data_IF_531919538318
#
_entry.id   IF_531919538318
#
_cell.length_a   1.000
_cell.length_b   1.000
_cell.length_c   1.000
_cell.angle_alpha   90.00
_cell.angle_beta   90.00
_cell.angle_gamma   90.00
#
_symmetry.space_group_name_H-M   'P 1'
#
loop_
_entity.id
_entity.type
_entity.pdbx_description
1 polymer ?
#
# COMPACT_ATOMS: atom_id res chain seq x y z
N UNK A 1 6.83 0.99 29.05
CA UNK A 1 6.15 1.56 28.18
C UNK A 1 6.61 1.46 26.66
N UNK A 2 7.91 0.83 26.11
CA UNK A 2 7.84 0.18 24.94
C UNK A 2 6.75 -0.43 24.08
N UNK A 3 6.47 -1.41 24.99
CA UNK A 3 5.56 -2.37 23.95
C UNK A 3 4.12 -2.04 23.77
N UNK A 4 3.36 -1.24 25.05
CA UNK A 4 2.54 -0.57 24.56
C UNK A 4 2.04 0.48 23.31
N UNK A 5 3.52 1.08 22.97
CA UNK A 5 3.32 2.41 21.77
C UNK A 5 3.48 1.48 20.71
N UNK A 6 4.12 0.22 20.74
CA UNK A 6 4.44 -0.80 19.40
C UNK A 6 3.38 -1.69 18.93
N UNK A 7 2.33 -2.08 20.09
CA UNK A 7 0.90 -2.61 19.82
C UNK A 7 -0.28 -1.57 19.33
N UNK A 8 -0.59 -0.60 19.76
CA UNK A 8 -0.50 0.71 19.21
C UNK A 8 -0.56 1.12 17.93
N UNK A 9 1.01 0.99 17.62
CA UNK A 9 2.08 1.29 16.26
C UNK A 9 1.15 0.25 14.93
N UNK A 10 0.97 -0.86 15.88
CA UNK A 10 0.92 -2.08 14.84
C UNK A 10 -0.45 -2.34 14.47
N UNK A 11 -1.39 -1.74 15.15
CA UNK A 11 -3.18 -1.90 14.91
C UNK A 11 -3.31 -0.66 14.58
N UNK A 12 -2.80 0.71 14.69
CA UNK A 12 -2.57 1.75 13.52
C UNK A 12 -2.26 1.55 12.30
N UNK A 13 -1.59 0.76 12.07
CA UNK A 13 -0.90 0.30 10.88
C UNK A 13 -1.67 -0.54 10.01
N UNK A 14 -2.58 -1.56 10.62
CA UNK A 14 -3.11 -2.68 9.99
C UNK A 14 -4.82 -2.01 9.92
N UNK A 15 -5.31 -0.84 10.54
CA UNK A 15 -6.46 0.45 10.28
C UNK A 15 -6.37 1.06 9.14
N UNK A 16 -4.98 1.45 8.80
CA UNK A 16 -4.61 2.31 7.70
C UNK A 16 -4.25 1.36 6.99
N UNK A 17 -4.03 0.15 6.67
CA UNK A 17 -3.98 -0.83 5.48
C UNK A 17 -5.14 -1.19 5.22
N UNK A 18 -6.26 -1.59 5.98
CA UNK A 18 -7.91 -1.99 5.58
C UNK A 18 -8.18 -0.74 5.04
N UNK A 19 -8.42 -0.11 5.33
CA UNK A 19 -8.64 2.00 4.48
C UNK A 19 -8.40 1.68 3.34
N UNK A 20 -6.93 1.78 3.25
CA UNK A 20 -6.40 1.72 1.75
C UNK A 20 -7.17 0.47 1.07
N UNK A 21 -6.94 -0.50 1.16
CA UNK A 21 -8.08 -1.99 0.58
C UNK A 21 -9.14 -1.65 0.11
N UNK A 22 -9.65 -0.90 1.18
CA UNK A 22 -11.11 -0.57 0.40
C UNK A 22 -11.50 0.72 -0.22
N UNK A 23 -10.48 1.77 -0.72
CA UNK A 23 -10.05 3.00 -1.16
C UNK A 23 -10.19 2.25 -2.62
N UNK A 24 -8.88 1.06 -2.77
CA UNK A 24 -8.91 0.67 -3.82
C UNK A 24 -10.08 0.07 -4.73
N UNK A 25 -10.86 -0.65 -4.25
CA UNK A 25 -12.29 -1.23 -4.37
C UNK A 25 -12.90 -0.28 -4.86
N UNK A 26 -13.05 0.58 -3.89
CA UNK A 26 -14.49 2.16 -4.30
C UNK A 26 -13.69 2.73 -5.94
N UNK A 27 -12.24 2.13 -5.46
CA UNK A 27 -11.87 2.98 -7.13
C UNK A 27 -12.39 2.21 -8.18
N UNK A 28 -11.94 1.08 -8.20
CA UNK A 28 -12.59 -0.12 -8.52
C UNK A 28 -14.41 0.26 -9.39
N UNK A 29 -14.92 0.09 -8.61
CA UNK A 29 -16.28 0.38 -8.42
C UNK A 29 -16.68 1.70 -9.02
N UNK A 30 -16.41 2.54 -9.33
CA UNK A 30 -16.70 3.98 -9.48
C UNK A 30 -15.42 5.28 -9.79
N UNK A 31 -14.44 4.43 -10.12
CA UNK A 31 -13.46 4.92 -10.82
C UNK A 31 -13.41 6.72 -10.28
N UNK A 32 -13.16 6.75 -8.88
CA UNK A 32 -12.89 7.87 -7.96
C UNK A 32 -11.56 8.22 -7.93
N UNK A 33 -10.98 9.11 -8.50
CA UNK A 33 -9.52 9.33 -9.31
C UNK A 33 -9.14 9.56 -7.74
N UNK A 34 -9.67 10.20 -6.80
CA UNK A 34 -9.28 10.56 -5.64
C UNK A 34 -9.50 9.52 -4.48
N UNK A 35 -9.92 8.32 -4.85
CA UNK A 35 -9.76 7.39 -4.09
C UNK A 35 -8.53 6.51 -4.44
N UNK A 36 -7.79 6.47 -5.22
CA UNK A 36 -6.75 5.79 -5.63
C UNK A 36 -5.19 6.27 -5.37
N UNK A 37 -5.75 7.72 -5.33
CA UNK A 37 -4.65 8.74 -5.02
C UNK A 37 -4.50 8.37 -3.23
N UNK A 38 -5.76 8.64 -2.33
CA UNK A 38 -5.51 8.04 -1.20
C UNK A 38 -4.99 7.04 -0.53
N UNK A 39 -5.51 5.84 -1.36
CA UNK A 39 -4.90 4.51 -1.07
C UNK A 39 -3.11 4.50 -1.54
N UNK A 40 -2.67 4.87 -2.47
CA UNK A 40 -1.50 5.13 -2.75
C UNK A 40 -0.93 5.89 -1.70
N UNK A 41 -1.10 6.86 -0.94
CA UNK A 41 -0.55 7.66 0.00
C UNK A 41 -0.47 6.74 1.47
N UNK A 42 -1.79 6.38 1.73
CA UNK A 42 -1.90 5.45 2.94
C UNK A 42 -0.98 3.74 2.72
N UNK A 43 -0.83 3.52 1.69
CA UNK A 43 0.11 2.00 1.66
C UNK A 43 1.27 2.89 1.67
N UNK A 44 1.64 3.60 0.92
CA UNK A 44 3.00 4.23 1.54
C UNK A 44 3.34 4.43 2.54
N UNK A 45 2.54 5.05 3.61
CA UNK A 45 2.72 5.40 4.86
C UNK A 45 2.81 3.92 5.75
N UNK A 46 1.98 2.83 5.54
CA UNK A 46 1.82 0.97 5.86
C UNK A 46 3.88 1.00 5.96
N UNK A 47 3.81 0.85 4.85
CA UNK A 47 4.97 0.56 3.95
C UNK A 47 6.48 1.31 5.19
N UNK A 48 6.26 2.08 5.08
CA UNK A 48 7.15 3.04 6.32
C UNK A 48 7.28 2.63 7.77
N UNK A 49 5.86 1.65 8.18
CA UNK A 49 5.34 1.63 9.44
C UNK A 49 5.89 0.46 9.34
N UNK A 50 6.35 -0.76 8.77
CA UNK A 50 6.00 -1.86 8.39
C UNK A 50 7.91 -2.29 8.36
N UNK A 51 8.56 -2.85 9.23
CA UNK A 51 9.91 -3.52 9.22
C UNK A 51 9.85 -4.79 8.14
N UNK A 52 11.14 -4.94 7.65
CA UNK A 52 11.31 -5.58 6.68
C UNK A 52 11.28 -7.12 6.81
N UNK A 53 11.34 -7.49 8.50
CA UNK A 53 11.28 -8.74 9.04
C UNK A 53 9.70 -9.25 9.21
N UNK A 54 9.00 -8.33 9.13
CA UNK A 54 7.30 -8.32 9.22
C UNK A 54 6.46 -9.28 8.11
N UNK A 55 6.26 -10.75 8.58
CA UNK A 55 5.52 -11.67 7.86
C UNK A 55 4.07 -10.54 6.96
N UNK A 56 3.83 -9.42 7.20
CA UNK A 56 2.86 -8.91 6.30
C UNK A 56 3.37 -7.76 5.36
N UNK A 57 4.53 -7.71 5.08
CA UNK A 57 5.78 -6.90 4.51
C UNK A 57 5.58 -6.46 2.92
N UNK A 58 5.82 -8.32 2.73
CA UNK A 58 5.34 -8.87 1.52
C UNK A 58 3.82 -8.03 0.56
N UNK A 59 3.23 -9.09 1.53
CA UNK A 59 1.72 -8.53 0.93
C UNK A 59 1.10 -7.28 0.76
N UNK A 60 1.89 -6.20 1.48
CA UNK A 60 1.70 -4.92 1.59
C UNK A 60 2.00 -4.27 0.30
N UNK A 61 3.34 -4.86 0.16
CA UNK A 61 4.03 -4.52 -0.90
C UNK A 61 3.52 -4.86 -2.27
N UNK A 62 3.14 -5.87 -2.32
CA UNK A 62 1.90 -6.45 -3.34
C UNK A 62 0.62 -5.22 -3.31
N UNK A 63 0.22 -5.20 -2.72
CA UNK A 63 -0.91 -4.43 -2.51
C UNK A 63 -0.71 -3.16 -3.12
N UNK A 64 0.56 -2.49 -2.62
CA UNK A 64 1.19 -1.23 -3.08
C UNK A 64 1.38 -1.30 -4.78
N UNK A 65 2.05 -1.79 -5.37
CA UNK A 65 2.05 -2.47 -6.82
C UNK A 65 1.16 -2.67 -7.24
N UNK A 66 -0.43 -3.38 -6.83
CA UNK A 66 -1.25 -2.97 -7.56
C UNK A 66 -1.79 -1.73 -7.59
N UNK A 67 -1.65 -1.01 -6.42
CA UNK A 67 -2.78 0.09 -6.50
C UNK A 67 -1.75 1.40 -7.52
N UNK A 68 -0.38 1.40 -7.57
CA UNK A 68 0.40 2.07 -8.85
C UNK A 68 -0.33 1.32 -9.93
N UNK A 69 -0.51 0.62 -10.43
CA UNK A 69 -0.61 -0.33 -11.73
C UNK A 69 -2.21 0.09 -11.89
N UNK A 70 -3.02 0.71 -10.93
CA UNK A 70 -4.48 0.94 -10.97
C UNK A 70 -4.52 2.37 -11.25
N UNK A 71 -3.77 3.02 -11.11
CA UNK A 71 -3.66 4.68 -10.80
C UNK A 71 -3.09 4.93 -12.39
N UNK A 72 -1.94 3.99 -12.73
CA UNK A 72 -1.26 3.97 -14.04
C UNK A 72 -2.72 3.64 -15.29
N UNK A 73 -3.15 2.68 -15.20
CA UNK A 73 -4.52 2.56 -15.84
C UNK A 73 -5.05 3.42 -16.46
N UNK A 74 -5.34 4.45 -15.28
CA UNK A 74 -6.06 5.86 -15.33
C UNK A 74 -5.35 6.75 -15.96
N UNK A 75 -4.43 7.52 -15.57
CA UNK A 75 -3.87 8.19 -15.74
C UNK A 75 -2.81 8.01 -17.04
N UNK A 76 -2.17 6.94 -17.14
CA UNK A 76 -1.16 7.20 -17.94
C UNK A 76 0.62 7.50 -17.59
N UNK A 77 0.66 7.80 -16.13
CA UNK A 77 2.00 8.18 -15.60
C UNK A 77 2.92 7.16 -15.71
N UNK A 78 4.01 6.89 -16.55
CA UNK A 78 5.07 6.02 -16.62
C UNK A 78 5.82 6.12 -15.48
N UNK A 79 5.81 7.61 -14.19
CA UNK A 79 6.04 6.80 -12.50
C UNK A 79 5.57 6.08 -12.05
N UNK A 80 3.91 6.04 -12.23
CA UNK A 80 3.27 4.86 -11.74
C UNK A 80 3.54 3.97 -11.75
N UNK A 81 3.73 2.72 -13.26
CA UNK A 81 4.00 1.86 -13.66
C UNK A 81 5.54 1.09 -13.21
N UNK A 82 6.49 2.26 -13.29
CA UNK A 82 7.78 2.25 -12.91
C UNK A 82 8.02 1.98 -11.26
N UNK A 83 7.32 2.81 -10.36
CA UNK A 83 6.78 2.77 -9.15
C UNK A 83 6.56 1.24 -8.68
N UNK A 84 5.13 0.76 -9.12
CA UNK A 84 4.75 -0.84 -9.35
C UNK A 84 5.82 -1.67 -9.33
N UNK A 85 6.33 -1.95 -10.91
CA UNK A 85 7.71 -2.99 -10.66
C UNK A 85 8.55 -2.29 -9.41
N UNK A 86 9.12 -1.43 -8.94
CA UNK A 86 9.89 -1.22 -7.94
C UNK A 86 9.32 -2.30 -6.46
N UNK A 87 8.43 -1.76 -6.57
CA UNK A 87 7.52 -2.26 -5.00
C UNK A 87 7.35 -3.69 -4.98
N UNK A 88 7.17 -4.25 -6.18
CA UNK A 88 6.57 -5.93 -6.95
C UNK A 88 8.19 -6.43 -6.42
N UNK A 89 9.08 -5.78 -7.05
CA UNK A 89 10.32 -6.59 -6.82
C UNK A 89 10.84 -6.71 -5.40
N UNK A 90 10.73 -5.48 -4.50
CA UNK A 90 10.82 -5.36 -3.17
C UNK A 90 9.86 -6.36 -2.73
N UNK A 91 8.72 -6.94 -3.28
CA UNK A 91 7.67 -7.82 -2.47
C UNK A 91 8.48 -9.27 -2.29
N UNK A 92 8.73 -9.77 -3.57
CA UNK A 92 9.59 -10.84 -4.17
C UNK A 92 10.34 -11.26 -3.09
N UNK A 93 12.01 -10.10 -3.23
CA UNK A 93 12.79 -10.16 -2.36
C UNK A 93 12.82 -10.05 -0.73
N UNK A 94 11.55 -10.11 -0.38
CA UNK A 94 10.91 -10.61 0.80
C UNK A 94 10.73 -12.22 1.39
N UNK A 95 10.17 -12.81 -0.14
CA UNK A 95 9.63 -14.31 0.01
C UNK A 95 10.89 -15.04 -0.23
#
# INVERSE_FOLDING_TARGET
MAYCTQLTRSKQTQELHSSALQLIKYFQWFGDLSAIENAVQLMEGVIMCTPDGHAHKAGRLSNLGIAFSLRFKRLGKLGDIENAILVLRQAVDLT
#
